data_IF_092059985400
#
_entry.id   IF_092059985400
#
_cell.length_a   1.000
_cell.length_b   1.000
_cell.length_c   1.000
_cell.angle_alpha   90.00
_cell.angle_beta   90.00
_cell.angle_gamma   90.00
#
_symmetry.space_group_name_H-M   'P 1'
#
loop_
_entity.id
_entity.type
_entity.pdbx_description
1 polymer ?
#
# COMPACT_ATOMS: atom_id res chain seq x y z
N UNK A 1 -6.13 12.24 -15.35
CA UNK A 1 -4.88 12.11 -14.18
C UNK A 1 -6.32 11.54 -13.23
N UNK A 2 -6.26 10.53 -12.83
CA UNK A 2 -6.88 10.19 -11.39
C UNK A 2 -6.36 10.24 -9.65
N UNK A 3 -7.50 10.69 -9.07
CA UNK A 3 -6.92 10.27 -7.62
C UNK A 3 -8.09 9.47 -7.01
N UNK A 4 -8.09 8.11 -6.54
CA UNK A 4 -9.07 7.55 -5.62
C UNK A 4 -8.70 7.67 -3.95
N UNK A 5 -9.78 8.14 -3.19
CA UNK A 5 -9.62 8.36 -1.96
C UNK A 5 -9.59 6.63 -1.47
N UNK A 6 -8.57 6.41 -0.74
CA UNK A 6 -8.39 5.52 0.30
C UNK A 6 -8.78 5.97 1.48
N UNK A 7 -8.21 5.02 2.76
CA UNK A 7 -8.77 5.07 4.13
C UNK A 7 -7.41 4.08 4.96
N UNK A 8 -6.76 4.95 6.39
CA UNK A 8 -5.87 4.27 7.05
C UNK A 8 -7.06 3.14 7.51
N UNK A 9 -8.08 3.15 7.56
CA UNK A 9 -8.94 1.97 7.87
C UNK A 9 -8.32 0.57 6.83
N UNK A 10 -8.17 1.25 5.41
CA UNK A 10 -8.21 0.38 4.37
C UNK A 10 -6.31 -0.13 4.46
N UNK A 11 -5.46 0.78 4.94
CA UNK A 11 -4.34 0.48 5.04
C UNK A 11 -3.54 -0.46 6.31
N UNK A 12 -4.39 -0.41 7.18
CA UNK A 12 -3.79 -0.39 8.21
C UNK A 12 -5.05 -1.43 9.61
N UNK A 13 -6.60 -0.98 9.22
CA UNK A 13 -7.43 -2.08 9.48
C UNK A 13 -8.19 -0.80 10.68
N UNK A 14 -9.24 -1.04 11.16
CA UNK A 14 -9.85 -0.20 12.20
C UNK A 14 -10.59 -1.39 13.07
N UNK A 15 -11.14 -1.57 14.36
CA UNK A 15 -12.34 -2.31 14.59
C UNK A 15 -13.51 -2.03 14.13
N UNK A 16 -14.12 -3.06 14.12
CA UNK A 16 -15.63 -2.61 13.00
C UNK A 16 -16.33 -2.35 11.92
N UNK A 17 -14.87 -2.31 10.97
CA UNK A 17 -14.61 -1.69 9.47
C UNK A 17 -14.33 -2.65 8.88
N UNK A 18 -14.87 -4.12 9.00
CA UNK A 18 -14.21 -4.84 8.05
C UNK A 18 -14.14 -4.71 6.54
N UNK A 19 -15.91 -4.29 6.54
CA UNK A 19 -15.91 -4.01 4.69
C UNK A 19 -15.78 -3.16 4.64
N UNK A 20 -15.78 -1.62 5.04
CA UNK A 20 -15.03 -0.52 4.67
C UNK A 20 -13.70 -0.35 4.32
N UNK A 21 -13.13 -1.07 4.76
CA UNK A 21 -11.80 -1.51 4.90
C UNK A 21 -11.21 -2.15 4.02
N UNK A 22 -12.03 -3.26 3.42
CA UNK A 22 -11.86 -3.94 2.40
C UNK A 22 -12.07 -2.99 1.06
N UNK A 23 -13.62 -2.65 1.14
CA UNK A 23 -13.77 -1.49 -0.13
C UNK A 23 -12.48 -0.55 -0.26
N UNK A 24 -11.69 0.07 0.77
CA UNK A 24 -10.98 1.09 0.70
C UNK A 24 -9.61 0.32 0.56
N UNK A 25 -9.17 -0.76 0.44
CA UNK A 25 -8.12 -1.14 0.12
C UNK A 25 -8.14 -1.81 -1.30
N UNK A 26 -9.28 -2.01 -1.76
CA UNK A 26 -9.25 -2.44 -3.44
C UNK A 26 -9.57 -1.91 -4.09
N UNK A 27 -10.00 -0.11 -3.30
CA UNK A 27 -8.99 1.03 -4.47
C UNK A 27 -7.70 0.91 -4.71
N UNK A 28 -6.84 0.74 -3.92
CA UNK A 28 -5.64 0.72 -4.36
C UNK A 28 -5.01 -0.56 -5.11
N UNK A 29 -5.69 -1.66 -4.90
CA UNK A 29 -5.46 -3.09 -5.96
C UNK A 29 -5.87 -2.54 -7.32
N UNK A 30 -7.19 -1.92 -7.20
CA UNK A 30 -7.60 -0.89 -8.78
C UNK A 30 -6.30 0.15 -9.03
N UNK A 31 -5.95 0.59 -8.42
CA UNK A 31 -5.13 1.50 -9.12
C UNK A 31 -3.80 1.23 -9.32
N UNK A 32 -3.54 0.21 -8.26
CA UNK A 32 -2.17 -0.86 -9.06
C UNK A 32 -2.64 -1.84 -10.60
N UNK A 33 -3.61 -2.48 -10.56
CA UNK A 33 -3.85 -2.51 -11.75
C UNK A 33 -4.00 -1.31 -13.10
N UNK A 34 -4.67 -0.62 -12.73
CA UNK A 34 -4.80 0.49 -13.67
C UNK A 34 -3.42 1.61 -13.87
N UNK A 35 -2.75 1.53 -13.27
CA UNK A 35 -1.32 2.38 -13.50
C UNK A 35 -0.03 1.91 -14.64
N UNK A 36 -0.32 0.65 -14.70
CA UNK A 36 -0.20 -0.76 -15.46
C UNK A 36 -0.93 -0.57 -17.10
N UNK A 37 -2.85 -0.68 -16.67
CA UNK A 37 -3.04 -0.53 -18.41
C UNK A 37 -2.82 0.59 -18.45
N UNK A 38 -2.99 2.05 -17.94
CA UNK A 38 -3.16 3.44 -18.34
C UNK A 38 -1.88 3.79 -19.41
N UNK A 39 -0.71 3.20 -18.63
CA UNK A 39 0.70 3.61 -18.66
C UNK A 39 0.70 4.20 -20.45
N UNK A 40 0.33 3.16 -21.43
CA UNK A 40 0.74 3.76 -23.10
C UNK A 40 -0.43 4.74 -23.25
N UNK A 41 -1.68 5.25 -22.42
CA UNK A 41 -2.36 5.83 -22.68
C UNK A 41 -2.14 7.74 -22.17
N UNK A 42 -0.82 7.23 -21.06
CA UNK A 42 -0.23 8.56 -20.35
C UNK A 42 -1.77 8.64 -19.01
N UNK A 43 -2.14 7.92 -19.02
CA UNK A 43 -3.39 7.90 -17.74
C UNK A 43 -2.42 7.30 -16.40
N UNK A 44 -2.46 8.15 -15.33
CA UNK A 44 -1.51 8.29 -13.86
C UNK A 44 -2.92 8.11 -13.55
N UNK A 45 -2.57 7.31 -12.32
CA UNK A 45 -3.53 7.04 -11.17
C UNK A 45 -2.70 6.85 -9.68
N UNK A 46 -2.93 7.64 -8.80
CA UNK A 46 -2.84 7.45 -7.52
C UNK A 46 -4.18 7.83 -6.14
N UNK A 47 -3.55 7.38 -5.15
CA UNK A 47 -4.65 6.77 -3.97
C UNK A 47 -4.21 8.68 -2.73
N UNK A 48 -5.26 8.76 -2.46
CA UNK A 48 -5.24 9.58 -1.18
C UNK A 48 -6.02 9.22 -0.18
N UNK A 49 -5.12 8.88 1.21
CA UNK A 49 -5.41 8.31 2.53
C UNK A 49 -5.66 10.10 3.13
N UNK A 50 -6.75 10.08 3.47
CA UNK A 50 -6.98 11.87 4.24
C UNK A 50 -7.17 11.20 5.72
N UNK A 51 -6.92 12.09 6.34
CA UNK A 51 -6.88 12.34 7.94
C UNK A 51 -7.86 13.73 8.17
N UNK A 52 -9.42 13.55 7.69
CA UNK A 52 -9.63 14.97 7.51
C UNK A 52 -11.27 15.26 8.52
N UNK A 53 -11.34 16.41 9.07
CA UNK A 53 -12.49 16.48 10.12
C UNK A 53 -13.86 16.93 8.94
N UNK A 54 -14.86 16.11 9.24
CA UNK A 54 -16.14 16.36 8.37
C UNK A 54 -16.85 15.82 9.10
N UNK A 55 -17.85 15.76 8.93
CA UNK A 55 -19.86 15.76 9.68
C UNK A 55 -19.36 14.51 10.02
N UNK A 56 -18.75 13.65 9.38
CA UNK A 56 -18.90 12.05 9.84
C UNK A 56 -17.76 11.82 10.99
N UNK A 57 -17.31 12.42 11.39
CA UNK A 57 -16.29 12.44 12.89
C UNK A 57 -16.09 13.88 13.65
N UNK A 58 -17.41 14.19 13.13
CA UNK A 58 -18.17 15.35 14.63
C UNK A 58 -18.52 14.27 15.95
N UNK A 59 -18.12 15.13 17.06
CA UNK A 59 -18.51 14.01 18.21
C UNK A 59 -17.30 12.79 18.20
N UNK A 60 -16.37 12.33 17.23
CA UNK A 60 -15.39 11.18 17.83
C UNK A 60 -14.01 11.68 18.41
N UNK A 61 -13.98 13.68 18.46
CA UNK A 61 -12.87 13.83 18.62
C UNK A 61 -12.77 15.39 19.76
N UNK A 62 -11.84 15.93 20.18
CA UNK A 62 -12.20 17.30 20.89
C UNK A 62 -12.63 18.33 19.58
N UNK A 63 -13.19 19.38 19.91
CA UNK A 63 -13.33 20.22 18.59
C UNK A 63 -12.02 21.00 18.23
N UNK A 64 -11.01 21.07 19.76
CA UNK A 64 -9.60 21.73 19.17
C UNK A 64 -9.09 21.05 18.12
N UNK A 65 -8.83 19.32 18.39
CA UNK A 65 -8.50 18.64 17.12
C UNK A 65 -9.30 18.91 16.04
N UNK A 66 -10.04 18.72 15.70
CA UNK A 66 -11.10 18.66 14.61
C UNK A 66 -10.53 19.95 13.87
N UNK A 67 -10.85 21.22 14.06
CA UNK A 67 -10.56 22.23 13.83
C UNK A 67 -9.29 22.73 13.26
N UNK A 68 -8.01 21.48 13.35
CA UNK A 68 -6.46 21.50 12.89
C UNK A 68 -6.97 20.24 11.68
N UNK A 69 -7.97 19.60 11.82
CA UNK A 69 -7.96 18.60 10.56
C UNK A 69 -9.29 18.94 9.23
N UNK A 70 -8.92 20.39 8.94
CA UNK A 70 -9.86 20.90 7.99
C UNK A 70 -9.42 19.88 6.65
N UNK A 71 -10.62 19.70 5.62
CA UNK A 71 -10.08 19.44 4.49
C UNK A 71 -9.85 20.04 3.16
N UNK A 72 -9.22 21.02 4.32
CA UNK A 72 -8.38 21.82 2.76
C UNK A 72 -6.97 21.77 2.90
N UNK A 73 -6.35 21.49 4.39
CA UNK A 73 -5.40 20.76 4.51
C UNK A 73 -4.74 19.73 3.55
N UNK A 74 -5.75 19.15 2.95
CA UNK A 74 -5.84 18.10 1.93
C UNK A 74 -5.17 18.33 0.61
N UNK A 75 -5.84 19.47 0.22
CA UNK A 75 -6.09 19.84 -1.29
C UNK A 75 -4.65 19.63 -1.91
N UNK A 76 -3.45 20.82 -1.31
CA UNK A 76 -2.27 20.56 -1.88
C UNK A 76 -1.41 19.22 -2.52
N UNK A 77 -1.84 18.10 -1.50
CA UNK A 77 -1.35 16.83 -1.98
C UNK A 77 -1.81 16.52 -2.85
N UNK A 78 -3.68 16.64 -2.82
CA UNK A 78 -4.07 16.11 -4.17
C UNK A 78 -3.42 16.98 -5.25
N UNK A 79 -3.53 17.84 -5.47
CA UNK A 79 -2.83 18.62 -6.64
C UNK A 79 -1.77 18.31 -7.12
N UNK A 80 -0.55 17.96 -6.53
CA UNK A 80 0.49 16.85 -6.86
C UNK A 80 0.19 15.90 -7.22
N UNK A 81 -1.01 15.47 -7.36
CA UNK A 81 -1.11 13.83 -7.47
C UNK A 81 -1.91 14.01 -9.18
N UNK A 82 -2.18 15.56 -9.44
CA UNK A 82 -3.25 15.59 -10.26
C UNK A 82 -2.56 16.26 -12.09
N UNK A 83 -1.45 16.73 -11.34
CA UNK A 83 -0.21 18.09 -12.34
C UNK A 83 0.47 17.07 -13.52
N UNK A 84 0.30 17.94 -14.69
CA UNK A 84 0.74 16.70 -15.92
C UNK A 84 1.94 16.12 -15.75
N UNK A 85 2.82 16.34 -14.68
CA UNK A 85 4.43 15.47 -14.23
C UNK A 85 4.35 14.97 -12.99
N UNK A 86 2.21 14.09 -12.85
CA UNK A 86 1.88 13.76 -11.26
C UNK A 86 2.95 12.32 -10.92
N UNK A 87 3.30 11.47 -10.53
CA UNK A 87 3.63 10.22 -10.19
C UNK A 87 2.45 9.15 -10.37
N UNK A 88 2.45 8.38 -10.59
CA UNK A 88 1.63 7.10 -10.65
C UNK A 88 2.08 5.55 -9.97
N UNK A 89 0.81 5.53 -9.37
CA UNK A 89 0.62 4.88 -7.85
C UNK A 89 1.23 4.50 -6.88
N UNK A 90 1.10 6.15 -6.49
CA UNK A 90 1.43 6.53 -5.31
C UNK A 90 0.19 6.60 -4.26
N UNK A 91 0.41 6.22 -2.81
CA UNK A 91 -0.71 6.19 -2.13
C UNK A 91 0.11 7.53 -1.00
N UNK A 92 -0.66 8.69 -1.31
CA UNK A 92 -0.57 9.70 -0.38
C UNK A 92 -0.67 9.92 1.41
N UNK A 93 -0.77 9.79 1.76
CA UNK A 93 -1.34 10.49 3.23
C UNK A 93 -1.18 11.55 3.49
N UNK A 94 -2.57 12.23 3.94
CA UNK A 94 -2.40 13.94 4.01
C UNK A 94 -3.19 13.74 4.88
N UNK A 95 -3.32 14.98 6.04
CA UNK A 95 -3.80 15.32 7.39
C UNK A 95 -3.24 16.79 7.80
N UNK A 96 -3.60 17.67 8.25
CA UNK A 96 -3.03 18.56 9.21
C UNK A 96 -2.22 19.37 8.70
N UNK A 97 -1.84 19.34 7.52
CA UNK A 97 -0.87 20.00 6.78
C UNK A 97 0.53 19.00 7.01
N UNK A 98 0.20 17.66 7.55
CA UNK A 98 1.51 16.45 6.85
C UNK A 98 0.64 16.29 5.94
N UNK A 99 2.01 15.25 4.97
CA UNK A 99 2.44 14.34 4.01
C UNK A 99 3.37 13.21 4.11
N UNK A 100 3.10 12.17 3.89
CA UNK A 100 3.88 11.13 3.44
C UNK A 100 3.27 10.00 2.69
N UNK A 101 3.95 9.11 2.16
CA UNK A 101 4.35 7.95 1.31
C UNK A 101 3.52 6.71 2.02
N UNK A 102 2.27 5.34 1.80
CA UNK A 102 2.82 4.77 2.16
C UNK A 102 2.76 3.50 0.25
N UNK A 103 3.65 2.62 1.17
CA UNK A 103 4.25 1.40 -0.09
C UNK A 103 3.83 0.19 0.65
N UNK A 104 3.56 -0.71 -0.34
CA UNK A 104 3.31 -2.28 -0.35
C UNK A 104 4.48 -2.92 -0.47
N UNK A 105 5.33 -3.94 0.33
CA UNK A 105 6.61 -4.20 0.32
C UNK A 105 6.61 -5.13 0.71
N UNK A 106 7.40 -6.00 0.14
CA UNK A 106 7.83 -7.85 0.90
C UNK A 106 8.99 -7.64 1.27
N UNK A 107 8.91 -8.59 2.63
CA UNK A 107 10.77 -8.86 3.20
C UNK A 107 11.15 -9.79 1.88
N UNK A 108 12.17 -9.75 2.05
CA UNK A 108 13.29 -10.98 1.29
C UNK A 108 13.07 -12.07 1.09
N UNK A 109 12.60 -12.80 1.85
CA UNK A 109 11.58 -13.70 1.95
C UNK A 109 13.73 -15.25 1.72
N UNK A 110 12.53 -16.43 2.13
CA UNK A 110 13.96 -17.55 2.08
C UNK A 110 12.98 -18.72 1.20
N UNK A 111 13.74 -19.33 0.28
CA UNK A 111 13.70 -20.73 -0.28
C UNK A 111 13.64 -21.79 0.87
N UNK A 112 12.44 -22.21 0.83
CA UNK A 112 12.75 -23.66 2.07
C UNK A 112 12.95 -24.76 1.81
N UNK A 113 12.51 -25.42 0.35
CA UNK A 113 12.51 -26.52 -0.05
C UNK A 113 11.22 -27.07 -1.19
N UNK A 114 11.18 -28.14 -1.03
CA UNK A 114 10.24 -28.30 -2.69
C UNK A 114 10.43 -30.19 -2.36
N UNK A 115 9.03 -30.71 -2.53
CA UNK A 115 8.80 -32.31 -2.59
C UNK A 115 8.68 -32.58 -0.99
N UNK A 116 9.48 -33.75 -0.62
CA UNK A 116 9.09 -34.04 1.00
C UNK A 116 9.78 -33.40 1.81
N UNK A 117 11.10 -32.37 1.21
CA UNK A 117 11.34 -31.27 1.90
C UNK A 117 10.67 -29.72 2.49
N UNK A 118 9.46 -29.91 1.62
CA UNK A 118 8.84 -28.66 2.08
C UNK A 118 7.76 -29.31 3.11
N UNK A 119 7.91 -29.06 4.58
CA UNK A 119 7.23 -29.04 5.75
C UNK A 119 6.68 -27.85 6.24
N UNK A 120 5.64 -27.97 7.24
CA UNK A 120 5.46 -26.86 8.10
C UNK A 120 6.41 -26.89 9.15
N UNK A 121 7.26 -27.53 9.60
CA UNK A 121 8.61 -27.70 10.28
C UNK A 121 9.80 -26.72 9.67
N UNK A 122 9.44 -26.65 8.75
CA UNK A 122 11.15 -26.76 7.50
C UNK A 122 10.53 -24.90 7.03
N UNK A 123 9.15 -24.82 7.31
CA UNK A 123 8.70 -23.30 7.13
C UNK A 123 9.28 -22.37 8.63
N UNK A 124 8.96 -23.14 10.00
CA UNK A 124 9.15 -22.72 10.89
C UNK A 124 10.81 -22.35 11.32
N UNK A 125 11.30 -23.45 10.98
CA UNK A 125 12.71 -23.32 11.07
C UNK A 125 13.59 -21.77 10.49
N UNK A 126 12.59 -21.80 9.26
CA UNK A 126 12.85 -20.71 8.30
C UNK A 126 12.53 -18.96 8.84
N UNK A 127 11.68 -19.17 9.83
CA UNK A 127 10.48 -17.82 10.47
C UNK A 127 11.16 -17.12 10.08
N UNK A 128 12.62 -16.51 10.93
CA UNK A 128 13.09 -15.58 11.38
C UNK A 128 13.52 -14.91 9.32
N UNK A 129 14.34 -15.82 8.92
CA UNK A 129 14.80 -15.38 7.97
C UNK A 129 13.57 -14.92 6.92
N UNK A 130 11.98 -15.47 6.75
CA UNK A 130 10.75 -15.46 6.12
C UNK A 130 10.13 -13.95 6.30
N UNK A 131 10.35 -13.10 7.50
CA UNK A 131 9.70 -12.40 8.12
C UNK A 131 10.99 -10.93 8.72
N UNK A 132 12.11 -11.65 7.91
CA UNK A 132 13.39 -9.93 8.14
C UNK A 132 13.10 -8.80 7.35
N UNK A 133 12.44 -8.15 8.10
CA UNK A 133 11.78 -6.33 7.61
C UNK A 133 13.46 -5.71 7.32
N UNK A 134 14.74 -6.04 7.69
CA UNK A 134 15.70 -5.23 7.83
C UNK A 134 15.89 -5.21 5.77
N UNK A 135 15.79 -5.98 5.00
CA UNK A 135 15.98 -5.86 3.80
C UNK A 135 14.28 -6.14 3.09
N UNK A 136 13.68 -4.98 2.28
CA UNK A 136 12.20 -4.95 1.78
C UNK A 136 12.58 -4.65 0.56
N UNK A 137 11.31 -5.19 -0.47
CA UNK A 137 11.51 -5.26 -1.76
C UNK A 137 10.35 -4.58 -2.09
N UNK A 138 10.09 -3.80 -3.36
CA UNK A 138 8.66 -2.86 -3.92
C UNK A 138 8.34 -3.73 -5.13
N UNK A 139 7.36 -4.41 -5.26
CA UNK A 139 7.27 -4.43 -6.87
C UNK A 139 6.39 -3.72 -7.52
N UNK A 140 6.15 -3.63 -8.51
CA UNK A 140 5.58 -2.29 -9.46
C UNK A 140 4.65 -3.15 -10.26
N UNK A 141 4.54 -4.50 -10.33
CA UNK A 141 3.30 -5.21 -10.88
C UNK A 141 3.92 -6.27 -10.37
N UNK A 142 2.66 -7.58 -10.32
CA UNK A 142 2.50 -9.05 -10.51
C UNK A 142 3.50 -9.94 -10.66
N UNK A 143 3.97 -9.70 -12.01
CA UNK A 143 5.07 -10.36 -12.79
C UNK A 143 6.09 -10.38 -12.07
N UNK A 144 6.60 -9.03 -11.71
CA UNK A 144 8.03 -8.81 -10.99
C UNK A 144 8.07 -9.52 -9.54
N UNK A 145 7.06 -10.15 -9.23
CA UNK A 145 6.63 -10.54 -7.29
C UNK A 145 7.06 -12.45 -8.28
N UNK A 146 6.23 -12.49 -9.42
CA UNK A 146 6.52 -13.79 -9.73
C UNK A 146 7.76 -14.15 -9.87
N UNK A 147 8.65 -13.69 -10.89
CA UNK A 147 9.93 -13.33 -11.08
C UNK A 147 10.73 -13.63 -10.25
N UNK A 148 11.22 -12.84 -8.73
CA UNK A 148 11.02 -12.85 -7.38
C UNK A 148 10.91 -14.39 -7.11
N UNK A 149 9.87 -15.06 -6.52
CA UNK A 149 9.98 -16.57 -6.53
C UNK A 149 10.79 -17.42 -6.95
N UNK A 150 10.81 -17.27 -8.39
CA UNK A 150 11.50 -17.82 -9.10
C UNK A 150 13.19 -18.02 -8.86
N UNK A 151 13.83 -16.67 -8.37
CA UNK A 151 14.82 -15.98 -7.97
C UNK A 151 15.36 -16.47 -7.09
N UNK A 152 14.20 -16.45 -5.92
CA UNK A 152 14.68 -17.24 -4.71
C UNK A 152 14.65 -18.99 -4.91
N UNK A 153 14.19 -19.80 -5.38
CA UNK A 153 14.06 -20.79 -6.41
C UNK A 153 15.25 -21.85 -6.56
N UNK A 154 15.70 -20.35 -7.48
CA UNK A 154 17.09 -20.63 -8.87
C UNK A 154 18.35 -20.38 -7.52
N UNK A 155 18.16 -19.52 -5.92
CA UNK A 155 19.55 -19.37 -4.92
C UNK A 155 19.37 -20.58 -4.66
N UNK A 156 18.29 -20.84 -3.86
CA UNK A 156 17.91 -22.01 -3.27
C UNK A 156 18.48 -23.35 -3.81
N UNK A 157 18.85 -23.56 -5.05
CA UNK A 157 19.12 -24.69 -5.74
C UNK A 157 20.63 -24.92 -5.83
N UNK A 158 21.42 -23.67 -5.55
CA UNK A 158 22.99 -23.89 -5.49
C UNK A 158 23.71 -24.22 -4.10
N UNK A 159 22.81 -23.91 -3.07
CA UNK A 159 23.33 -24.21 -1.80
C UNK A 159 23.04 -25.29 -1.15
#
# INVERSE_FOLDING_TARGET
RIVVTTSSTGLYGNFGQANYGAAKLGLVGMMNTLKIEGAKNNIKINAVCPVAATRMTEGLMPEEVLAQLKPEYVTPGVMNLVKQDAPTGMILSAGAGAFSMAEIVETRGAYVGQGDALTAEAVEAAWDKITDTSVQTHFNAGGEHGQNIFALLAAGKKG
#
